data_IF_644500456387
#
_entry.id   IF_644500456387
#
_cell.length_a   1.000
_cell.length_b   1.000
_cell.length_c   1.000
_cell.angle_alpha   90.00
_cell.angle_beta   90.00
_cell.angle_gamma   90.00
#
_symmetry.space_group_name_H-M   'P 1'
#
loop_
_entity.id
_entity.type
_entity.pdbx_description
1 polymer ?
#
# COMPACT_ATOMS: atom_id res chain seq x y z
N UNK A 1 -5.07 22.88 -10.10
CA UNK A 1 -4.71 22.61 -8.64
C UNK A 1 -6.03 22.80 -7.95
N UNK A 2 -6.67 22.10 -7.17
CA UNK A 2 -7.86 22.78 -5.97
C UNK A 2 -7.30 23.32 -5.12
N UNK A 3 -8.36 23.97 -4.67
CA UNK A 3 -8.09 25.01 -3.62
C UNK A 3 -8.89 24.99 -2.48
N UNK A 4 -8.80 25.03 -1.11
CA UNK A 4 -9.87 25.13 -0.33
C UNK A 4 -10.13 26.13 0.05
N UNK A 5 -10.87 27.29 0.01
CA UNK A 5 -11.42 28.84 0.74
C UNK A 5 -11.89 28.15 1.68
N UNK A 6 -11.90 28.90 2.93
CA UNK A 6 -12.28 28.70 4.45
C UNK A 6 -12.68 30.10 5.31
N UNK A 7 -14.31 30.33 5.53
CA UNK A 7 -14.55 31.92 5.79
C UNK A 7 -14.59 31.29 7.04
N UNK A 8 -13.70 31.89 7.96
CA UNK A 8 -13.72 31.91 9.84
C UNK A 8 -14.58 32.70 10.51
N UNK A 9 -15.26 32.39 11.62
CA UNK A 9 -16.48 32.75 11.80
C UNK A 9 -17.34 32.19 13.19
N UNK A 10 -17.12 31.26 12.39
CA UNK A 10 -18.06 29.94 12.72
C UNK A 10 -17.67 28.57 13.40
N UNK A 11 -18.59 28.77 15.28
CA UNK A 11 -18.15 27.37 15.90
C UNK A 11 -18.75 26.24 15.00
N UNK A 12 -18.25 25.38 15.40
CA UNK A 12 -18.49 24.06 14.54
C UNK A 12 -19.55 23.11 15.91
N UNK A 13 -20.33 23.04 15.16
CA UNK A 13 -21.56 22.44 16.36
C UNK A 13 -22.06 20.99 15.19
N UNK A 14 -22.13 20.19 15.61
CA UNK A 14 -22.99 19.13 14.92
C UNK A 14 -22.14 16.97 15.44
N UNK A 15 -22.63 16.45 14.43
CA UNK A 15 -21.74 15.25 14.95
C UNK A 15 -21.37 14.50 13.21
N UNK A 16 -20.26 13.54 13.09
CA UNK A 16 -19.75 13.22 11.83
C UNK A 16 -19.70 11.84 12.07
N UNK A 17 -19.63 11.15 11.22
CA UNK A 17 -18.89 9.44 11.24
C UNK A 17 -17.74 9.29 10.94
N UNK A 18 -17.26 9.07 12.02
CA UNK A 18 -15.40 8.56 11.05
C UNK A 18 -15.26 7.52 10.52
N UNK A 19 -14.64 7.54 9.54
CA UNK A 19 -14.19 6.59 8.27
C UNK A 19 -13.19 5.47 8.95
N UNK A 20 -12.91 4.50 8.43
CA UNK A 20 -12.05 2.88 8.64
C UNK A 20 -10.60 4.44 8.56
N UNK A 21 -9.85 3.49 9.40
CA UNK A 21 -8.57 3.90 9.49
C UNK A 21 -7.36 3.41 8.44
N UNK A 22 -6.87 4.53 7.38
CA UNK A 22 -5.97 4.46 6.55
C UNK A 22 -4.71 3.76 6.67
N UNK A 23 -4.16 4.24 7.81
CA UNK A 23 -3.01 3.34 8.43
C UNK A 23 -2.77 1.39 8.64
N UNK A 24 -4.19 1.38 9.05
CA UNK A 24 -5.14 -0.11 8.60
C UNK A 24 -5.04 -0.53 7.35
N UNK A 25 -5.69 0.14 6.97
CA UNK A 25 -6.44 -0.43 5.50
C UNK A 25 -4.70 -0.71 4.39
N UNK A 26 -4.10 0.17 4.34
CA UNK A 26 -2.58 -0.27 4.02
C UNK A 26 -2.38 -1.36 3.79
N UNK A 27 -1.70 -1.48 5.14
CA UNK A 27 -1.17 -3.62 5.32
C UNK A 27 -2.05 -4.12 4.64
N UNK A 28 -3.22 -3.86 5.22
CA UNK A 28 -4.40 -5.19 5.20
C UNK A 28 -4.65 -5.53 3.25
N UNK A 29 -4.80 -4.34 2.61
CA UNK A 29 -4.50 -4.58 1.45
C UNK A 29 -3.39 -5.18 0.50
N UNK A 30 -2.39 -4.90 1.48
CA UNK A 30 -1.01 -5.53 0.94
C UNK A 30 -1.00 -7.50 0.84
N UNK A 31 -1.44 -7.63 2.81
CA UNK A 31 -1.97 -8.47 3.14
C UNK A 31 -3.07 -9.76 2.41
N UNK A 32 -3.95 -9.14 1.81
CA UNK A 32 -4.10 -9.85 0.52
C UNK A 32 -3.64 -10.42 -0.48
N UNK A 33 -2.57 -9.92 -0.53
CA UNK A 33 -1.60 -10.79 -1.74
C UNK A 33 -0.92 -12.17 -1.07
N UNK A 34 -1.44 -12.46 0.21
CA UNK A 34 -0.65 -13.58 0.73
C UNK A 34 -1.54 -14.96 0.17
N UNK A 35 -2.30 -14.62 -0.14
CA UNK A 35 -3.58 -15.76 -0.41
C UNK A 35 -4.04 -15.28 -2.14
N UNK A 36 -4.30 -16.72 -2.80
CA UNK A 36 -4.96 -17.00 -3.88
C UNK A 36 -6.14 -16.81 -3.96
N UNK A 37 -6.99 -16.72 -2.60
CA UNK A 37 -8.26 -16.68 -2.25
C UNK A 37 -8.74 -15.23 -2.15
N UNK A 38 -9.67 -14.75 -2.46
CA UNK A 38 -10.92 -13.37 -2.11
C UNK A 38 -10.69 -13.67 -0.61
N UNK A 39 -10.54 -12.27 -0.78
CA UNK A 39 -10.82 -11.34 0.47
C UNK A 39 -11.21 -10.21 0.19
N UNK A 40 -12.09 -9.94 1.20
CA UNK A 40 -13.12 -8.26 1.06
C UNK A 40 -12.80 -8.39 2.70
N UNK A 41 -12.11 -6.61 2.30
CA UNK A 41 -11.96 -5.85 3.62
C UNK A 41 -13.34 -4.73 3.05
N UNK A 42 -13.71 -4.46 4.34
CA UNK A 42 -14.96 -3.87 5.13
C UNK A 42 -14.21 -2.74 5.58
N UNK A 43 -15.24 -1.43 5.12
CA UNK A 43 -14.98 0.00 5.87
C UNK A 43 -13.41 0.45 5.86
N UNK A 44 -13.25 0.68 4.65
CA UNK A 44 -11.94 0.77 3.49
C UNK A 44 -12.51 2.15 3.10
N UNK A 45 -11.74 3.45 3.99
CA UNK A 45 -11.87 5.14 3.59
C UNK A 45 -11.52 5.07 1.95
N UNK A 46 -12.54 5.80 1.60
CA UNK A 46 -12.15 6.90 0.12
C UNK A 46 -11.09 8.16 0.24
N UNK A 47 -9.64 7.30 0.27
CA UNK A 47 -8.64 8.54 0.08
C UNK A 47 -7.66 7.62 -1.11
N UNK A 48 -7.03 8.97 -1.44
CA UNK A 48 -5.64 8.93 -2.38
C UNK A 48 -4.78 7.74 -2.44
N UNK A 49 -4.46 7.89 -1.07
CA UNK A 49 -3.39 6.57 -0.46
C UNK A 49 -3.99 5.21 -0.92
N UNK A 50 -5.38 5.09 -0.59
CA UNK A 50 -5.73 3.61 -0.66
C UNK A 50 -6.33 3.74 -2.00
N UNK A 51 -6.27 4.58 -3.42
CA UNK A 51 -6.40 4.69 -4.71
C UNK A 51 -5.14 4.09 -5.37
N UNK A 52 -4.42 4.76 -4.46
CA UNK A 52 -2.76 4.79 -5.30
C UNK A 52 -2.30 3.07 -4.79
N UNK A 53 -2.48 2.42 -3.52
CA UNK A 53 -2.26 1.05 -3.49
C UNK A 53 -3.26 0.09 -4.34
N UNK A 54 -4.74 0.48 -4.21
CA UNK A 54 -5.02 -0.18 -5.34
C UNK A 54 -4.72 -0.12 -6.80
N UNK A 55 -4.25 0.69 -7.07
CA UNK A 55 -3.30 0.70 -8.75
C UNK A 55 -2.06 0.04 -8.62
N UNK A 56 -1.72 -0.25 -7.83
CA UNK A 56 -0.26 -0.22 -7.37
C UNK A 56 -0.16 -2.73 -7.42
N UNK A 57 -1.53 -2.87 -6.57
CA UNK A 57 -1.57 -4.31 -6.48
C UNK A 57 -2.18 -4.37 -7.55
N UNK A 58 -2.86 -3.84 -8.57
CA UNK A 58 -3.63 -4.20 -10.13
C UNK A 58 -2.42 -4.18 -10.77
N UNK A 59 -1.55 -3.77 -10.86
CA UNK A 59 -0.58 -4.04 -11.64
C UNK A 59 -0.02 -4.83 -11.55
N UNK A 60 0.21 -5.49 -10.79
CA UNK A 60 1.03 -6.88 -10.10
C UNK A 60 -0.20 -8.06 -10.74
N UNK A 61 -1.34 -7.79 -11.25
CA UNK A 61 -2.43 -8.85 -11.31
C UNK A 61 -3.59 -9.04 -10.72
N UNK A 62 -3.77 -7.91 -9.97
CA UNK A 62 -4.70 -8.39 -8.55
C UNK A 62 -6.09 -8.21 -8.92
N UNK A 63 -7.16 -8.88 -8.96
CA UNK A 63 -8.40 -8.23 -9.08
C UNK A 63 -8.97 -7.69 -7.91
N UNK A 64 -9.27 -6.19 -8.78
CA UNK A 64 -10.10 -5.22 -6.89
C UNK A 64 -10.84 -4.50 -7.61
N UNK A 65 -12.23 -4.94 -6.76
CA UNK A 65 -13.32 -4.21 -6.67
C UNK A 65 -13.71 -2.90 -5.32
N UNK A 66 -13.66 -1.64 -5.66
CA UNK A 66 -13.93 -1.00 -4.22
C UNK A 66 -15.57 -0.68 -4.71
N UNK A 67 -16.31 -0.89 -3.60
CA UNK A 67 -17.79 -0.83 -4.18
C UNK A 67 -17.91 0.52 -2.92
N UNK A 68 -19.42 0.88 -3.55
CA UNK A 68 -19.16 2.54 -2.78
C UNK A 68 -19.66 2.73 -0.89
N UNK A 69 -19.77 1.35 -0.79
CA UNK A 69 -20.43 0.93 0.83
C UNK A 69 -18.71 1.27 1.82
N UNK A 70 -17.29 1.41 0.89
CA UNK A 70 -16.26 1.09 1.44
C UNK A 70 -15.93 -0.10 1.33
N UNK A 71 -16.70 -1.24 1.17
CA UNK A 71 -15.97 -2.83 0.81
C UNK A 71 -15.07 -2.45 -0.44
N UNK A 72 -14.17 -3.39 -0.09
CA UNK A 72 -12.63 -3.73 -1.40
C UNK A 72 -12.83 -5.52 -1.64
N UNK A 73 -13.23 -5.95 -2.66
CA UNK A 73 -13.16 -7.22 -2.55
C UNK A 73 -11.70 -7.38 -3.39
N UNK A 74 -10.95 -8.35 -3.08
CA UNK A 74 -9.47 -8.50 -3.74
C UNK A 74 -9.63 -9.96 -4.02
N UNK A 75 -8.86 -10.36 -5.34
CA UNK A 75 -8.56 -11.58 -5.64
C UNK A 75 -6.74 -11.82 -6.73
N UNK A 76 -5.94 -12.17 -5.61
CA UNK A 76 -4.87 -12.02 -6.20
C UNK A 76 -4.11 -13.61 -6.61
N UNK A 77 -5.24 -14.56 -7.37
CA UNK A 77 -5.05 -15.66 -7.64
C UNK A 77 -4.37 -15.43 -9.03
N UNK A 78 -4.76 -14.43 -9.85
CA UNK A 78 -3.87 -14.22 -11.37
C UNK A 78 -2.62 -13.21 -10.95
N UNK A 79 -1.77 -12.79 -9.76
CA UNK A 79 -0.88 -12.03 -9.65
C UNK A 79 0.03 -13.27 -9.87
N UNK A 80 0.99 -12.46 -10.80
CA UNK A 80 2.11 -13.55 -11.65
C UNK A 80 3.55 -12.54 -11.51
N UNK A 81 3.29 -11.35 -11.61
CA UNK A 81 4.84 -10.25 -11.68
C UNK A 81 4.99 -9.77 -9.82
N UNK A 82 5.73 -9.86 -9.17
CA UNK A 82 5.93 -9.94 -7.97
C UNK A 82 6.79 -9.02 -7.82
N UNK A 83 6.57 -7.55 -8.50
CA UNK A 83 7.07 -6.62 -9.13
C UNK A 83 6.31 -4.70 -8.81
N UNK A 84 7.17 -4.17 -7.71
CA UNK A 84 6.50 -2.78 -7.34
C UNK A 84 7.92 -1.88 -7.73
N UNK A 85 7.40 -1.51 -9.24
CA UNK A 85 8.03 -0.28 -9.78
C UNK A 85 8.02 1.11 -9.19
N UNK A 86 9.33 1.71 -9.26
CA UNK A 86 9.44 3.28 -9.13
C UNK A 86 8.48 4.36 -9.18
N UNK A 87 7.61 4.20 -10.23
CA UNK A 87 6.90 5.39 -10.77
C UNK A 87 5.43 4.97 -10.28
N UNK A 88 5.27 3.75 -9.63
CA UNK A 88 4.53 4.04 -8.08
C UNK A 88 4.79 4.36 -6.81
N UNK A 89 5.90 3.43 -6.89
CA UNK A 89 6.41 3.90 -5.20
C UNK A 89 6.74 4.85 -5.02
N UNK A 90 7.47 5.90 -6.07
CA UNK A 90 7.50 7.11 -5.54
C UNK A 90 6.20 7.97 -5.07
N UNK A 91 5.13 7.61 -5.57
CA UNK A 91 3.89 8.42 -4.99
C UNK A 91 3.49 8.33 -3.70
N UNK A 92 3.68 7.10 -3.31
CA UNK A 92 2.98 6.87 -1.76
C UNK A 92 4.30 5.26 -1.51
N UNK A 93 5.52 6.22 -0.24
CA UNK A 93 6.44 5.43 0.88
C UNK A 93 5.64 4.18 1.18
N UNK A 94 4.63 3.92 1.56
CA UNK A 94 3.98 3.16 2.35
C UNK A 94 3.86 1.62 1.19
N UNK A 95 3.90 1.78 -0.35
CA UNK A 95 4.18 0.98 -1.49
C UNK A 95 5.15 -0.22 -0.65
N UNK A 96 6.67 -0.10 0.02
CA UNK A 96 7.20 -0.74 0.70
C UNK A 96 6.16 -1.68 1.65
N UNK A 97 5.13 -1.96 1.67
CA UNK A 97 4.27 -2.77 2.61
C UNK A 97 4.02 -4.34 1.47
N UNK A 98 4.40 -4.25 0.62
CA UNK A 98 4.28 -5.40 -0.68
C UNK A 98 5.17 -6.27 -0.62
N UNK A 99 6.71 -5.53 -0.14
CA UNK A 99 7.65 -6.32 -0.14
C UNK A 99 7.69 -7.69 0.47
N UNK A 100 7.09 -7.61 1.57
CA UNK A 100 7.26 -9.34 3.17
C UNK A 100 5.84 -9.91 2.14
N UNK A 101 4.52 -9.55 1.89
CA UNK A 101 3.93 -10.62 1.23
C UNK A 101 4.44 -10.97 -0.64
N UNK A 102 4.69 -10.46 -0.89
CA UNK A 102 5.40 -10.92 -2.21
C UNK A 102 6.47 -11.74 -2.03
N UNK A 103 7.61 -11.23 -0.97
CA UNK A 103 8.65 -12.43 -0.71
C UNK A 103 7.93 -13.41 -0.29
N UNK A 104 6.96 -13.22 0.42
CA UNK A 104 6.74 -14.54 1.57
C UNK A 104 5.77 -15.81 0.48
N UNK A 105 4.80 -14.83 -0.43
CA UNK A 105 4.13 -15.98 -1.27
C UNK A 105 4.73 -16.71 -2.41
N UNK A 106 5.88 -15.96 -3.10
CA UNK A 106 7.12 -15.77 -4.23
C UNK A 106 8.36 -16.79 -4.29
N UNK A 107 8.58 -16.49 -2.92
CA UNK A 107 10.05 -16.85 -2.98
C UNK A 107 10.90 -15.70 -3.51
N UNK A 108 10.46 -14.82 -3.83
CA UNK A 108 11.02 -13.47 -4.66
C UNK A 108 10.01 -12.36 -4.62
N UNK A 109 10.74 -10.96 -4.36
CA UNK A 109 9.87 -9.88 -4.91
C UNK A 109 11.21 -8.85 -5.34
N UNK A 110 10.38 -7.96 -6.60
CA UNK A 110 11.29 -6.37 -7.07
C UNK A 110 10.62 -5.48 -6.13
N UNK A 111 11.06 -4.96 -5.18
CA UNK A 111 10.27 -3.59 -4.98
C UNK A 111 11.19 -2.12 -4.83
N UNK A 112 10.62 -1.46 -5.55
CA UNK A 112 11.63 -0.60 -5.58
C UNK A 112 11.81 0.75 -4.45
N UNK A 113 12.96 1.09 -3.78
CA UNK A 113 12.98 1.67 -2.26
C UNK A 113 12.09 3.50 -2.51
N UNK A 114 11.59 3.53 -1.23
CA UNK A 114 10.96 4.20 -1.46
C UNK A 114 11.93 5.73 -1.23
N UNK A 115 12.02 6.98 -1.75
CA UNK A 115 13.07 8.04 -1.97
C UNK A 115 12.21 9.12 -0.90
N UNK A 116 13.16 10.09 -0.61
CA UNK A 116 13.23 11.28 0.28
C UNK A 116 11.65 11.64 0.86
N UNK A 117 11.35 11.94 2.30
CA UNK A 117 10.06 12.61 2.67
C UNK A 117 10.29 14.00 2.96
N UNK A 118 9.35 14.70 2.52
CA UNK A 118 9.55 16.01 3.22
C UNK A 118 9.02 16.30 4.81
N UNK A 119 8.67 15.32 5.69
CA UNK A 119 8.90 15.22 6.75
C UNK A 119 9.86 14.62 7.05
N UNK A 120 10.85 13.99 6.80
CA UNK A 120 12.16 13.97 7.25
C UNK A 120 12.57 12.48 6.62
N UNK A 121 13.87 11.91 7.69
CA UNK A 121 14.79 10.74 7.41
C UNK A 121 13.47 9.62 7.93
N UNK A 122 13.24 8.57 6.46
CA UNK A 122 12.79 7.48 7.17
C UNK A 122 13.07 6.34 6.01
N UNK A 123 14.47 5.54 6.80
CA UNK A 123 15.05 4.29 6.06
C UNK A 123 13.86 3.56 6.16
N UNK A 124 14.42 2.54 5.42
CA UNK A 124 13.79 0.94 5.42
C UNK A 124 14.49 -0.35 5.72
N UNK A 125 15.40 -0.31 6.71
CA UNK A 125 16.35 -0.57 6.74
C UNK A 125 16.07 -2.02 7.82
N UNK A 126 15.21 -1.20 8.49
CA UNK A 126 14.94 -2.45 9.89
C UNK A 126 13.43 -3.46 8.67
N UNK A 127 12.92 -3.09 7.64
CA UNK A 127 12.28 -4.36 6.50
C UNK A 127 13.33 -5.31 6.36
N UNK A 128 14.16 -4.43 5.52
CA UNK A 128 15.34 -5.22 5.10
C UNK A 128 15.82 -6.35 5.75
N UNK A 129 16.61 -6.29 7.37
CA UNK A 129 17.20 -6.67 8.45
C UNK A 129 16.30 -7.68 8.62
N UNK A 130 14.80 -7.14 9.33
CA UNK A 130 13.81 -8.69 9.21
C UNK A 130 13.52 -9.54 8.60
N UNK A 131 13.47 -9.23 7.18
CA UNK A 131 13.25 -10.56 5.74
C UNK A 131 14.84 -10.89 6.00
N UNK A 132 15.91 -10.32 6.50
CA UNK A 132 17.51 -11.40 6.22
C UNK A 132 17.66 -11.98 7.19
N UNK A 133 17.05 -12.10 8.59
CA UNK A 133 16.66 -12.69 9.66
C UNK A 133 15.88 -14.27 9.63
N UNK A 134 14.81 -13.76 8.30
CA UNK A 134 13.88 -14.93 8.14
C UNK A 134 14.75 -15.64 6.70
N UNK A 135 15.71 -15.27 6.86
CA UNK A 135 16.99 -16.30 5.70
C UNK A 135 16.51 -15.84 4.39
N UNK A 136 15.90 -14.49 3.88
CA UNK A 136 16.09 -13.99 2.81
C UNK A 136 17.13 -13.03 2.12
N UNK A 137 17.60 -13.40 1.40
CA UNK A 137 19.20 -12.39 0.33
C UNK A 137 17.93 -11.32 -0.16
N UNK A 138 18.59 -10.41 0.49
CA UNK A 138 17.84 -9.37 0.18
C UNK A 138 19.56 -7.92 -0.30
N UNK A 139 19.68 -7.72 -1.79
CA UNK A 139 20.32 -6.49 -2.24
C UNK A 139 19.80 -5.65 -2.70
N UNK A 140 19.83 -4.23 -2.56
CA UNK A 140 19.71 -3.17 -3.18
C UNK A 140 20.47 -2.76 -4.42
N UNK A 141 19.92 -2.82 -6.03
CA UNK A 141 20.62 -2.39 -6.83
C UNK A 141 19.90 -1.49 -7.86
N UNK A 142 20.41 -0.43 -8.46
CA UNK A 142 19.63 0.17 -9.17
C UNK A 142 18.10 1.32 -8.77
N UNK A 143 18.25 1.16 -6.84
CA UNK A 143 16.87 1.93 -6.07
C UNK A 143 15.85 0.85 -6.35
N UNK A 144 16.07 -0.73 -6.32
CA UNK A 144 15.23 -1.68 -5.97
C UNK A 144 15.65 -2.26 -4.71
N UNK A 145 15.36 -2.96 -4.26
CA UNK A 145 15.73 -4.30 -3.17
C UNK A 145 14.50 -5.21 -4.01
N UNK A 146 16.11 -6.76 -4.29
CA UNK A 146 15.42 -7.32 -4.87
C UNK A 146 16.29 -8.56 -4.22
#
# INVERSE_FOLDING_TARGET
MDKLIIHGGHSLNGEIEISGAKNAALPELCAALLTDQEVVLRNVPKLQDVSTMLKLIRNMGVTCLHAEDGSVTLNASALNKPEAPYEMVKTMRASVLALGPLLARFGHARVSLPGGCAIGSRPVDQHIKGLQAMGAKIVVEHGYMV
#
